data_IF_107569559929
#
_entry.id   IF_107569559929
#
_cell.length_a   1.000
_cell.length_b   1.000
_cell.length_c   1.000
_cell.angle_alpha   90.00
_cell.angle_beta   90.00
_cell.angle_gamma   90.00
#
_symmetry.space_group_name_H-M   'P 1'
#
loop_
_entity.id
_entity.type
_entity.pdbx_description
1 polymer ?
#
# COMPACT_ATOMS: atom_id res chain seq x y z
N UNK A 1 -21.61 56.22 -66.56
CA UNK A 1 -22.54 56.32 -66.17
C UNK A 1 -23.19 56.01 -64.82
N UNK A 2 -23.55 56.66 -63.99
CA UNK A 2 -24.48 56.63 -62.85
C UNK A 2 -23.62 55.94 -61.39
N UNK A 3 -23.21 56.34 -61.24
CA UNK A 3 -22.99 56.56 -59.38
C UNK A 3 -24.18 56.18 -58.45
N UNK A 4 -23.84 55.34 -57.54
CA UNK A 4 -25.01 55.65 -56.68
C UNK A 4 -23.84 55.33 -55.07
N UNK A 5 -23.78 56.19 -54.36
CA UNK A 5 -23.28 56.13 -53.16
C UNK A 5 -24.24 55.40 -51.94
N UNK A 6 -24.02 55.31 -51.29
CA UNK A 6 -24.66 54.82 -49.83
C UNK A 6 -24.08 54.42 -48.93
N UNK A 7 -24.23 55.54 -48.18
CA UNK A 7 -23.34 55.40 -46.49
C UNK A 7 -24.70 54.99 -46.09
N UNK A 8 -23.66 53.94 -44.91
CA UNK A 8 -24.67 53.47 -44.07
C UNK A 8 -23.31 53.56 -42.48
N UNK A 9 -24.13 54.17 -41.58
CA UNK A 9 -23.44 54.68 -40.50
C UNK A 9 -23.97 53.63 -39.13
N UNK A 10 -22.39 52.69 -39.30
CA UNK A 10 -22.57 51.59 -38.25
C UNK A 10 -22.12 52.20 -36.81
N UNK A 11 -23.23 51.76 -35.97
CA UNK A 11 -22.97 52.17 -34.49
C UNK A 11 -22.23 51.17 -33.69
N UNK A 12 -20.98 51.91 -33.31
CA UNK A 12 -20.11 50.85 -32.61
C UNK A 12 -20.99 50.63 -30.86
N UNK A 13 -21.14 49.15 -30.90
CA UNK A 13 -21.73 48.47 -29.53
C UNK A 13 -20.12 48.37 -28.93
N UNK A 14 -20.04 48.86 -27.84
CA UNK A 14 -19.52 48.51 -26.80
C UNK A 14 -19.63 47.01 -26.00
N UNK A 15 -18.82 46.13 -26.51
CA UNK A 15 -18.80 44.90 -26.12
C UNK A 15 -17.88 44.76 -24.65
N UNK A 16 -18.90 44.97 -23.37
CA UNK A 16 -18.13 44.69 -22.09
C UNK A 16 -17.63 43.26 -21.80
N UNK A 17 -16.44 42.74 -22.45
CA UNK A 17 -16.05 41.83 -22.03
C UNK A 17 -16.21 41.63 -20.30
N UNK A 18 -16.81 40.41 -20.12
CA UNK A 18 -16.93 40.13 -18.61
C UNK A 18 -15.84 39.43 -18.13
N UNK A 19 -14.86 39.31 -17.87
CA UNK A 19 -13.77 37.93 -17.77
C UNK A 19 -13.97 37.71 -15.80
N UNK A 20 -14.84 37.22 -16.29
CA UNK A 20 -15.71 35.67 -14.84
C UNK A 20 -14.46 35.28 -14.60
N UNK A 21 -13.22 35.42 -13.52
CA UNK A 21 -12.74 34.97 -12.61
C UNK A 21 -13.61 33.19 -12.42
N UNK A 22 -13.70 32.30 -13.01
CA UNK A 22 -13.61 31.10 -12.26
C UNK A 22 -12.50 30.43 -11.92
N UNK A 23 -12.86 31.15 -10.28
CA UNK A 23 -12.06 30.44 -9.04
C UNK A 23 -12.32 29.26 -9.01
N UNK A 24 -11.39 28.42 -9.78
CA UNK A 24 -11.12 26.78 -9.08
C UNK A 24 -10.65 26.57 -7.95
N UNK A 25 -11.89 26.68 -6.90
CA UNK A 25 -11.41 25.74 -5.73
C UNK A 25 -11.28 24.57 -6.08
N UNK A 26 -9.47 24.74 -5.92
CA UNK A 26 -9.24 23.64 -5.47
C UNK A 26 -9.38 23.18 -4.22
N UNK A 27 -10.78 21.93 -4.34
CA UNK A 27 -11.44 21.34 -2.97
C UNK A 27 -9.91 20.47 -2.21
N UNK A 28 -9.27 20.79 -1.26
CA UNK A 28 -8.28 19.99 -0.36
C UNK A 28 -9.18 18.81 0.05
N UNK A 29 -8.92 17.72 -0.97
CA UNK A 29 -9.85 16.39 -0.43
C UNK A 29 -8.73 15.77 0.58
N UNK A 30 -9.55 16.61 1.88
CA UNK A 30 -8.92 15.36 2.93
C UNK A 30 -8.96 13.82 2.73
N UNK A 31 -7.57 13.44 2.67
CA UNK A 31 -7.92 11.90 2.38
C UNK A 31 -8.60 11.70 3.62
N UNK A 32 -10.00 11.05 3.49
CA UNK A 32 -10.59 10.07 4.21
C UNK A 32 -10.81 8.89 4.69
N UNK A 33 -9.55 8.62 5.02
CA UNK A 33 -9.01 7.18 5.64
C UNK A 33 -10.75 6.58 5.63
N UNK A 34 -10.50 5.28 5.20
CA UNK A 34 -11.80 4.38 5.47
C UNK A 34 -11.99 4.17 7.01
N UNK A 35 -12.84 4.73 8.04
CA UNK A 35 -12.63 3.95 9.26
C UNK A 35 -13.86 2.84 8.97
N UNK A 36 -13.64 1.65 9.45
CA UNK A 36 -14.39 0.39 9.58
C UNK A 36 -15.84 0.54 10.22
N UNK A 37 -16.81 -0.37 10.00
CA UNK A 37 -17.69 -0.03 11.00
C UNK A 37 -17.71 -0.84 12.14
N UNK A 38 -16.85 -1.53 12.22
CA UNK A 38 -15.98 -2.37 13.80
C UNK A 38 -15.33 -1.51 14.36
N UNK A 39 -14.26 -1.18 13.77
CA UNK A 39 -13.14 0.15 14.40
C UNK A 39 -13.97 0.87 14.92
N UNK A 40 -15.51 1.85 14.58
CA UNK A 40 -16.23 2.59 14.78
C UNK A 40 -16.76 2.23 16.56
N UNK A 41 -17.90 1.10 16.09
CA UNK A 41 -18.52 0.16 17.34
C UNK A 41 -17.33 -0.10 18.37
N UNK A 42 -15.72 -0.40 18.10
CA UNK A 42 -14.97 -0.73 19.62
C UNK A 42 -14.35 0.18 19.83
N UNK A 43 -14.50 1.39 18.71
CA UNK A 43 -13.95 2.63 19.83
C UNK A 43 -15.08 3.41 20.34
N UNK A 44 -16.30 3.19 20.28
CA UNK A 44 -17.74 3.88 20.30
C UNK A 44 -17.78 3.20 22.01
N UNK A 45 -17.75 1.58 21.88
CA UNK A 45 -17.94 0.93 22.91
C UNK A 45 -16.73 1.53 24.26
N UNK A 46 -15.52 1.55 24.14
CA UNK A 46 -14.34 1.47 24.58
C UNK A 46 -14.43 3.72 25.04
N UNK A 47 -14.50 3.99 24.22
CA UNK A 47 -15.17 5.80 24.80
C UNK A 47 -16.21 6.05 26.31
N UNK A 48 -17.14 4.70 25.61
CA UNK A 48 -18.19 4.81 27.17
C UNK A 48 -17.30 3.69 28.94
N UNK A 49 -16.60 2.61 28.23
CA UNK A 49 -16.37 1.72 29.12
C UNK A 49 -15.19 1.92 29.53
N UNK A 50 -13.89 2.63 29.23
CA UNK A 50 -12.51 2.46 29.13
C UNK A 50 -12.12 0.90 28.60
N UNK A 51 -10.70 0.68 29.09
CA UNK A 51 -10.04 -0.48 28.81
C UNK A 51 -9.48 -1.01 30.34
N UNK A 52 -9.73 -2.00 30.19
CA UNK A 52 -8.90 -2.89 32.00
C UNK A 52 -7.76 -2.53 31.82
N UNK A 53 -7.51 -2.52 33.43
CA UNK A 53 -5.82 -1.88 33.31
C UNK A 53 -5.00 -2.81 33.16
N UNK A 54 -5.61 -4.68 33.23
CA UNK A 54 -4.89 -5.79 32.51
C UNK A 54 -3.93 -5.70 31.21
N UNK A 55 -5.19 -4.47 30.45
CA UNK A 55 -4.82 -4.87 28.73
C UNK A 55 -4.08 -3.46 28.62
N UNK A 56 -3.19 -2.64 29.39
CA UNK A 56 -2.04 -1.66 29.31
C UNK A 56 -0.44 -2.35 29.31
N UNK A 57 0.10 -1.75 28.77
CA UNK A 57 1.45 -2.47 28.46
C UNK A 57 2.41 -2.29 29.85
N UNK A 58 3.08 -3.29 30.51
CA UNK A 58 3.61 -2.97 31.88
C UNK A 58 4.19 -1.71 32.12
N UNK A 59 4.79 -1.60 31.18
CA UNK A 59 5.25 0.32 31.63
C UNK A 59 4.99 1.58 30.49
N UNK A 60 3.30 1.41 30.65
CA UNK A 60 2.49 2.46 29.92
C UNK A 60 2.82 3.47 30.67
N UNK A 61 3.22 4.66 29.76
CA UNK A 61 4.08 5.99 30.76
C UNK A 61 2.52 6.74 30.88
N UNK A 62 2.80 7.80 32.01
CA UNK A 62 1.14 8.46 32.68
C UNK A 62 1.19 9.54 31.79
N UNK A 63 2.29 9.65 30.70
CA UNK A 63 1.93 11.15 29.74
C UNK A 63 2.94 11.04 28.46
N UNK A 64 2.45 11.36 27.44
CA UNK A 64 3.45 11.06 26.23
C UNK A 64 2.80 12.06 25.33
N UNK A 65 3.84 12.91 25.14
CA UNK A 65 3.66 13.98 23.84
C UNK A 65 4.06 12.91 22.42
N UNK A 66 3.31 13.26 21.72
CA UNK A 66 3.25 13.04 19.98
C UNK A 66 4.36 13.71 19.48
N UNK A 67 5.40 13.22 18.74
CA UNK A 67 6.57 13.53 17.95
C UNK A 67 6.31 13.11 16.53
N UNK A 68 7.29 14.00 15.86
CA UNK A 68 7.25 13.98 14.40
C UNK A 68 7.81 12.48 14.00
N UNK A 69 7.46 11.99 13.28
CA UNK A 69 7.55 10.56 13.21
C UNK A 69 6.66 9.47 13.76
N UNK A 70 5.80 9.77 14.58
CA UNK A 70 5.69 9.11 15.51
C UNK A 70 4.15 8.08 14.28
N UNK A 71 3.49 7.42 14.51
CA UNK A 71 2.72 6.37 14.27
C UNK A 71 1.46 5.96 15.38
N UNK A 72 0.11 6.09 14.93
CA UNK A 72 -0.99 5.26 16.16
C UNK A 72 -0.18 4.00 16.19
N UNK A 73 0.12 3.17 16.03
CA UNK A 73 0.65 1.65 16.05
C UNK A 73 1.62 2.19 16.79
N UNK A 74 2.42 2.97 16.85
CA UNK A 74 3.65 2.65 17.38
C UNK A 74 3.20 3.74 19.00
N UNK A 75 2.27 4.43 18.81
CA UNK A 75 1.93 4.92 20.32
C UNK A 75 0.97 3.91 21.25
N UNK A 76 0.16 3.00 20.25
CA UNK A 76 -0.63 2.34 20.65
C UNK A 76 0.25 1.15 21.38
N UNK A 77 1.03 0.77 20.69
CA UNK A 77 2.31 -0.75 21.53
C UNK A 77 3.14 0.47 22.97
N UNK A 78 2.68 1.64 23.05
CA UNK A 78 3.15 2.66 24.85
C UNK A 78 2.54 2.36 25.18
N UNK A 79 1.35 2.23 25.27
CA UNK A 79 0.26 2.27 26.24
C UNK A 79 -0.80 0.74 26.09
N UNK A 80 -0.90 0.16 25.19
CA UNK A 80 -1.29 -1.11 25.41
C UNK A 80 -0.14 -2.30 25.09
N UNK A 81 -1.13 -3.51 25.56
CA UNK A 81 0.19 -4.76 25.17
C UNK A 81 0.19 -5.25 23.37
N UNK A 82 -1.01 -4.65 23.33
CA UNK A 82 -0.87 -5.36 21.55
C UNK A 82 -1.18 -3.80 20.74
N UNK A 83 -0.14 -3.43 19.95
CA UNK A 83 -0.15 -2.26 19.20
C UNK A 83 -0.91 -2.53 17.88
N UNK A 84 -1.76 -3.82 17.27
CA UNK A 84 -3.02 -3.69 16.80
C UNK A 84 -4.54 -3.20 17.62
N UNK A 85 -4.78 -3.13 18.36
CA UNK A 85 -5.93 -2.45 19.50
C UNK A 85 -5.91 -1.08 19.15
N UNK A 86 -5.06 -0.26 18.30
CA UNK A 86 -5.30 1.14 18.17
C UNK A 86 -6.70 1.62 17.93
N UNK A 87 -7.94 1.12 17.66
CA UNK A 87 -9.53 1.29 17.86
C UNK A 87 -9.45 1.48 19.34
N UNK A 88 -9.08 1.03 20.33
CA UNK A 88 -9.33 1.05 21.44
C UNK A 88 -8.49 2.14 22.19
N UNK A 89 -7.53 2.51 21.77
CA UNK A 89 -6.64 3.79 22.09
C UNK A 89 -7.51 5.27 21.66
N UNK A 90 -8.11 4.80 20.11
CA UNK A 90 -8.58 5.84 19.44
C UNK A 90 -10.26 5.91 20.60
N UNK A 91 -10.25 4.74 20.51
CA UNK A 91 -12.10 5.08 21.56
C UNK A 91 -11.90 6.03 22.79
N UNK A 92 -10.68 5.71 23.91
CA UNK A 92 -10.45 6.37 25.00
C UNK A 92 -10.33 7.82 24.78
N UNK A 93 -10.15 8.14 23.52
CA UNK A 93 -10.42 9.65 23.21
C UNK A 93 -11.02 10.01 22.16
N UNK A 94 -12.32 9.20 21.94
CA UNK A 94 -13.60 9.71 20.81
C UNK A 94 -14.07 10.62 20.48
N UNK A 95 -14.08 11.47 22.34
CA UNK A 95 -14.36 12.70 21.94
C UNK A 95 -13.60 14.14 21.67
N UNK A 96 -12.48 13.75 21.98
CA UNK A 96 -11.18 14.69 21.75
C UNK A 96 -10.70 14.55 19.88
N UNK A 97 -10.78 13.20 19.60
CA UNK A 97 -10.53 12.73 18.21
C UNK A 97 -11.67 12.30 17.59
N UNK A 98 -11.76 12.80 16.77
CA UNK A 98 -13.22 12.54 16.02
C UNK A 98 -12.89 11.73 14.90
N UNK A 99 -11.48 11.46 14.22
CA UNK A 99 -11.08 10.91 13.55
C UNK A 99 -9.63 10.83 13.81
N UNK A 100 -9.40 9.52 14.27
CA UNK A 100 -8.04 8.51 14.70
C UNK A 100 -6.51 8.88 13.43
N UNK A 101 -6.99 9.38 12.45
CA UNK A 101 -5.83 10.06 11.45
C UNK A 101 -5.62 11.44 11.48
N UNK A 102 -6.09 11.92 13.06
CA UNK A 102 -5.78 13.65 12.96
C UNK A 102 -5.34 13.73 14.40
N UNK A 103 -4.29 12.73 14.97
CA UNK A 103 -3.28 12.64 16.06
C UNK A 103 -1.94 13.79 15.53
N UNK A 104 -1.51 15.05 15.92
CA UNK A 104 -0.84 15.84 15.53
C UNK A 104 0.56 16.16 16.29
N UNK A 105 2.10 16.26 16.11
CA UNK A 105 3.23 16.08 16.91
C UNK A 105 2.96 17.27 18.00
N UNK A 106 2.99 17.26 18.49
CA UNK A 106 3.18 18.31 20.18
C UNK A 106 1.97 17.98 21.11
N UNK A 107 1.07 17.19 20.50
CA UNK A 107 -0.20 16.52 21.00
C UNK A 107 0.34 16.02 22.85
N UNK A 108 -0.20 16.33 23.42
CA UNK A 108 -0.45 15.43 24.81
C UNK A 108 -1.16 14.60 25.37
N UNK A 109 -1.07 13.53 25.52
CA UNK A 109 -1.81 12.15 25.86
C UNK A 109 -1.00 12.09 27.35
N UNK A 110 -2.43 12.08 28.09
CA UNK A 110 -2.60 11.50 29.46
C UNK A 110 -3.17 10.31 29.98
N UNK A 111 -3.11 9.58 30.30
CA UNK A 111 -3.20 7.92 30.55
C UNK A 111 -3.85 8.55 32.52
N UNK A 112 -5.24 7.80 32.34
CA UNK A 112 -6.28 7.94 33.40
C UNK A 112 -6.50 6.80 33.94
N UNK A 113 -6.45 6.60 35.20
CA UNK A 113 -6.23 5.07 35.77
C UNK A 113 -7.15 5.33 36.93
N UNK A 114 -8.77 5.73 36.39
CA UNK A 114 -9.41 5.55 37.24
C UNK A 114 -10.92 4.35 37.09
N UNK A 115 -10.72 4.06 38.88
CA UNK A 115 -12.25 2.88 38.84
C UNK A 115 -11.67 1.07 38.16
N UNK A 116 -10.22 1.42 38.08
CA UNK A 116 -9.81 -0.38 37.90
C UNK A 116 -9.88 -0.45 36.36
N UNK A 117 -10.41 0.97 35.53
CA UNK A 117 -9.91 1.07 34.20
C UNK A 117 -8.92 2.04 33.35
N UNK A 118 -8.68 2.04 32.06
CA UNK A 118 -7.89 3.44 31.98
C UNK A 118 -8.38 3.91 31.11
N UNK A 119 -8.19 5.48 30.62
CA UNK A 119 -8.43 6.30 29.49
C UNK A 119 -7.78 6.94 29.17
N UNK A 120 -7.68 7.29 28.04
CA UNK A 120 -5.98 8.51 27.47
C UNK A 120 -6.97 9.65 27.24
N UNK A 121 -6.30 10.79 27.56
CA UNK A 121 -6.82 12.20 27.40
C UNK A 121 -6.03 12.77 26.82
N UNK A 122 -6.50 14.09 26.02
CA UNK A 122 -5.53 14.76 25.13
C UNK A 122 -5.64 16.18 26.34
N UNK A 123 -6.21 15.96 26.81
CA UNK A 123 -6.27 17.63 28.28
C UNK A 123 -5.95 16.72 29.99
N UNK A 124 -5.27 17.47 30.61
CA UNK A 124 -5.06 16.58 32.16
C UNK A 124 -6.80 17.13 32.53
N UNK A 125 -6.95 16.67 32.91
CA UNK A 125 -8.52 16.66 33.70
C UNK A 125 -7.94 17.40 34.96
N UNK A 126 -8.31 18.70 34.69
CA UNK A 126 -8.36 19.82 35.45
C UNK A 126 -9.22 19.09 37.06
N UNK A 127 -8.43 18.90 38.22
CA UNK A 127 -9.05 18.67 39.27
C UNK A 127 -10.02 19.71 39.83
N UNK A 128 -11.51 19.31 39.67
CA UNK A 128 -12.28 20.78 39.71
C UNK A 128 -12.15 21.32 41.24
N UNK A 129 -11.18 22.62 40.80
CA UNK A 129 -11.46 23.34 42.25
C UNK A 129 -11.97 24.92 41.65
N UNK A 130 -13.14 25.49 41.53
CA UNK A 130 -13.32 26.63 41.47
C UNK A 130 -12.68 27.62 41.53
N UNK A 131 -12.12 28.13 40.86
CA UNK A 131 -11.75 29.86 40.67
C UNK A 131 -11.76 30.48 39.11
N UNK A 132 -12.47 31.34 38.73
CA UNK A 132 -11.89 31.94 37.60
C UNK A 132 -10.87 32.91 37.35
N UNK A 133 -10.00 32.52 36.79
CA UNK A 133 -9.14 32.99 36.80
C UNK A 133 -8.20 33.01 35.32
N UNK A 134 -7.81 34.08 34.85
CA UNK A 134 -7.17 34.60 33.84
C UNK A 134 -7.48 34.14 32.71
N UNK A 135 -8.12 35.31 31.17
CA UNK A 135 -8.54 35.15 30.20
C UNK A 135 -7.17 35.48 29.45
N UNK A 136 -5.99 34.68 29.20
CA UNK A 136 -4.89 34.84 28.22
C UNK A 136 -5.62 35.09 27.23
N UNK A 137 -5.66 36.51 26.53
CA UNK A 137 -6.08 37.08 25.12
C UNK A 137 -4.68 36.98 24.03
N UNK A 138 -5.14 35.21 23.71
CA UNK A 138 -3.45 35.49 22.61
C UNK A 138 -4.53 35.40 21.73
N UNK A 139 -3.87 36.79 20.73
CA UNK A 139 -4.34 37.41 19.37
C UNK A 139 -4.20 36.53 18.33
N UNK A 140 -4.73 35.63 17.66
CA UNK A 140 -4.62 35.18 16.47
C UNK A 140 -3.89 35.75 15.46
N UNK A 141 -2.47 35.38 15.52
CA UNK A 141 -1.78 35.17 14.26
C UNK A 141 -2.03 34.03 13.54
N UNK A 142 -3.22 33.82 12.61
CA UNK A 142 -3.70 33.11 11.70
C UNK A 142 -1.90 32.85 10.62
N UNK A 143 -1.59 31.67 10.58
CA UNK A 143 -0.71 31.32 9.92
C UNK A 143 -1.97 29.75 9.34
N UNK A 144 -2.19 30.00 8.14
CA UNK A 144 -3.19 29.12 7.36
C UNK A 144 -1.90 28.11 7.21
N UNK A 145 -1.66 26.94 7.83
CA UNK A 145 -0.89 25.98 7.50
C UNK A 145 -1.87 24.95 7.29
N UNK A 146 -1.82 23.69 6.49
CA UNK A 146 -2.78 22.67 5.97
C UNK A 146 -2.22 21.84 7.13
N UNK A 147 -3.19 21.58 8.30
CA UNK A 147 -2.61 20.47 9.33
C UNK A 147 -2.80 19.22 8.79
N UNK A 148 -3.20 19.06 7.47
CA UNK A 148 -3.76 17.82 6.84
C UNK A 148 -2.52 16.84 6.27
N UNK A 149 -1.48 17.54 6.15
CA UNK A 149 -0.28 16.96 5.68
C UNK A 149 0.56 17.05 7.07
N UNK A 150 0.62 17.10 7.77
CA UNK A 150 1.26 16.94 9.85
C UNK A 150 1.08 16.11 10.58
N UNK A 151 -0.37 15.42 10.02
CA UNK A 151 -1.21 14.20 11.04
C UNK A 151 -0.36 13.16 10.77
N UNK A 152 0.24 12.64 12.15
CA UNK A 152 0.82 11.11 11.92
C UNK A 152 0.35 9.71 11.42
N UNK A 153 0.73 8.83 10.52
CA UNK A 153 0.07 7.96 10.09
C UNK A 153 -0.61 6.54 10.98
N UNK A 154 -0.97 5.80 10.66
CA UNK A 154 -1.26 5.05 11.40
C UNK A 154 -0.35 3.59 11.13
N UNK A 155 0.43 3.83 10.22
CA UNK A 155 1.38 3.20 9.67
C UNK A 155 2.90 3.63 8.95
N UNK A 156 3.77 3.95 8.99
CA UNK A 156 4.87 4.00 8.16
C UNK A 156 4.44 4.05 6.57
N UNK A 157 3.89 4.75 5.84
CA UNK A 157 3.55 4.45 4.94
C UNK A 157 5.05 4.23 3.70
N UNK A 158 6.03 4.76 4.27
CA UNK A 158 7.50 4.41 3.87
C UNK A 158 8.24 3.19 3.91
N UNK A 159 7.29 2.08 4.91
CA UNK A 159 7.89 0.58 4.95
C UNK A 159 7.19 -0.18 4.12
N UNK A 160 5.86 0.32 3.02
CA UNK A 160 4.98 -0.14 2.34
C UNK A 160 5.03 0.01 0.37
N UNK A 161 5.44 1.56 0.41
CA UNK A 161 5.67 2.13 -0.66
C UNK A 161 6.48 1.53 -1.84
N UNK A 162 7.80 1.10 -0.99
CA UNK A 162 8.72 0.37 -2.18
C UNK A 162 8.23 -1.05 -2.87
N UNK A 163 7.21 -1.46 -2.24
CA UNK A 163 7.09 -3.10 -2.26
C UNK A 163 5.80 -2.70 -3.28
N UNK A 164 4.48 -1.76 -2.95
CA UNK A 164 3.48 -1.22 -3.86
C UNK A 164 3.91 -1.26 -5.04
N UNK A 165 5.05 -0.77 -5.54
CA UNK A 165 5.75 -0.34 -6.74
C UNK A 165 6.39 -1.36 -7.19
N UNK A 166 6.51 -2.34 -6.91
CA UNK A 166 7.88 -3.83 -6.76
C UNK A 166 7.26 -5.05 -6.99
N UNK A 167 6.71 -5.43 -6.05
CA UNK A 167 5.80 -6.48 -5.99
C UNK A 167 4.30 -6.73 -6.63
N UNK A 168 5.01 -8.08 -7.57
CA UNK A 168 3.31 -8.39 -8.38
C UNK A 168 3.55 -9.70 -8.48
N UNK A 169 2.08 -10.47 -7.83
CA UNK A 169 1.79 -11.81 -8.12
C UNK A 169 0.80 -12.16 -8.97
N UNK A 170 1.18 -13.07 -10.16
CA UNK A 170 0.43 -12.79 -11.51
C UNK A 170 -0.07 -14.00 -11.82
N UNK A 171 -1.05 -14.09 -12.65
CA UNK A 171 -1.35 -15.36 -13.26
C UNK A 171 -0.52 -15.59 -14.53
N UNK A 172 -0.27 -16.96 -14.92
CA UNK A 172 0.55 -17.38 -15.57
C UNK A 172 0.74 -16.95 -16.97
N UNK A 173 -0.90 -17.13 -17.24
CA UNK A 173 -1.40 -16.53 -18.32
C UNK A 173 -1.73 -15.28 -18.98
N UNK A 174 -1.95 -14.34 -18.03
CA UNK A 174 -1.82 -12.88 -17.98
C UNK A 174 -0.41 -12.39 -18.45
N UNK A 175 0.33 -12.80 -17.59
CA UNK A 175 1.72 -12.60 -17.48
C UNK A 175 2.16 -13.21 -18.51
N UNK A 176 2.13 -14.58 -19.51
CA UNK A 176 2.58 -14.32 -20.68
C UNK A 176 1.82 -14.03 -21.81
N UNK A 177 0.63 -13.54 -21.78
CA UNK A 177 -0.36 -12.47 -22.49
C UNK A 177 0.42 -11.07 -22.11
N UNK A 178 0.89 -10.42 -21.87
CA UNK A 178 1.32 -8.86 -20.91
C UNK A 178 2.19 -8.76 -22.69
N UNK A 179 2.22 -7.16 -22.57
CA UNK A 179 3.61 -6.73 -23.72
C UNK A 179 4.55 -6.91 -23.65
N UNK A 180 5.29 -7.11 -24.60
CA UNK A 180 7.24 -7.29 -24.27
C UNK A 180 7.93 -6.87 -25.05
N UNK A 181 8.69 -6.60 -24.49
CA UNK A 181 10.24 -5.98 -25.24
C UNK A 181 10.62 -6.52 -26.55
N UNK A 182 10.63 -6.21 -27.49
CA UNK A 182 10.94 -7.11 -28.68
C UNK A 182 12.03 -6.86 -29.54
N UNK A 183 12.32 -5.58 -29.53
CA UNK A 183 14.01 -4.94 -30.20
C UNK A 183 14.45 -3.66 -28.90
N UNK A 184 15.88 -3.43 -29.03
CA UNK A 184 16.62 -2.34 -28.44
C UNK A 184 17.06 -1.79 -29.64
N UNK A 185 17.07 -0.08 -29.46
CA UNK A 185 18.02 0.60 -30.32
C UNK A 185 19.08 -0.03 -30.63
N UNK A 186 19.74 -0.34 -31.80
CA UNK A 186 21.20 -0.25 -32.52
C UNK A 186 21.61 -1.27 -31.85
N UNK A 187 20.74 -2.68 -31.87
CA UNK A 187 21.34 -3.81 -31.81
C UNK A 187 21.42 -4.33 -29.80
N UNK A 188 21.54 -2.96 -29.07
CA UNK A 188 21.67 -3.29 -27.57
C UNK A 188 21.36 -4.53 -26.95
N UNK A 189 22.25 -5.42 -26.39
CA UNK A 189 21.69 -6.96 -25.70
C UNK A 189 20.83 -6.13 -24.55
N UNK A 190 21.20 -5.21 -23.12
CA UNK A 190 21.09 -4.90 -21.99
C UNK A 190 20.87 -3.09 -22.15
N UNK A 191 19.85 -2.57 -21.31
CA UNK A 191 19.31 -1.49 -21.83
C UNK A 191 18.71 -1.11 -20.40
N UNK A 192 19.25 0.17 -20.09
CA UNK A 192 18.83 0.90 -19.15
C UNK A 192 18.42 1.98 -18.76
N UNK A 193 18.15 3.08 -17.86
CA UNK A 193 17.84 4.22 -17.92
C UNK A 193 17.85 4.99 -19.20
N UNK A 194 16.83 5.85 -19.52
CA UNK A 194 17.47 6.99 -21.00
C UNK A 194 17.18 6.06 -22.18
N UNK A 195 17.75 4.24 -22.02
CA UNK A 195 17.48 3.62 -23.33
C UNK A 195 16.01 3.47 -24.11
N UNK A 196 16.06 4.03 -26.00
CA UNK A 196 15.04 3.73 -26.63
C UNK A 196 14.64 1.55 -26.79
N UNK A 197 13.46 1.65 -26.25
CA UNK A 197 13.21 0.26 -26.69
C UNK A 197 11.83 -0.04 -27.79
N UNK A 198 11.83 -0.84 -28.29
CA UNK A 198 10.39 -1.30 -29.39
C UNK A 198 9.50 -2.58 -28.42
N UNK A 199 8.73 -2.44 -28.44
CA UNK A 199 7.76 -3.22 -27.57
C UNK A 199 6.28 -3.82 -28.52
N UNK A 200 5.97 -5.16 -28.39
CA UNK A 200 4.48 -5.81 -28.69
C UNK A 200 3.75 -6.21 -27.63
N UNK A 201 2.51 -5.90 -27.46
CA UNK A 201 1.14 -6.35 -27.24
C UNK A 201 0.46 -7.49 -27.70
N UNK A 202 0.38 -8.31 -29.00
CA UNK A 202 0.00 -9.30 -29.30
C UNK A 202 1.40 -9.94 -29.97
N UNK A 203 1.48 -11.37 -29.76
CA UNK A 203 2.77 -12.76 -30.65
C UNK A 203 1.44 -13.24 -31.42
N UNK A 204 2.23 -13.70 -32.67
CA UNK A 204 1.80 -14.51 -32.96
C UNK A 204 0.94 -15.91 -32.77
N UNK A 205 -0.62 -16.23 -32.91
CA UNK A 205 -0.93 -17.69 -32.84
C UNK A 205 -1.32 -17.20 -30.69
N UNK A 206 -1.50 -15.80 -30.76
CA UNK A 206 -2.29 -15.78 -28.68
C UNK A 206 -3.27 -15.58 -28.90
N UNK A 207 -4.13 -15.24 -28.17
CA UNK A 207 -5.95 -15.03 -28.45
C UNK A 207 -5.77 -13.71 -27.42
N UNK A 208 -4.86 -13.82 -26.16
CA UNK A 208 -5.06 -12.91 -25.08
C UNK A 208 -3.79 -11.73 -25.08
N UNK A 209 -4.25 -10.72 -24.94
CA UNK A 209 -2.97 -9.67 -25.35
C UNK A 209 -3.76 -8.31 -26.14
N UNK A 210 -3.37 -6.96 -25.68
CA UNK A 210 -4.16 -5.69 -26.91
C UNK A 210 -2.89 -5.39 -27.12
N UNK A 211 -2.67 -4.94 -28.62
CA UNK A 211 -1.76 -4.09 -28.74
C UNK A 211 -1.36 -2.30 -28.05
N UNK A 212 -0.17 -2.07 -28.09
CA UNK A 212 -0.31 -0.96 -26.92
C UNK A 212 -0.31 -0.03 -27.48
N UNK A 213 -1.16 1.21 -27.40
CA UNK A 213 -1.33 2.24 -27.69
C UNK A 213 -1.66 3.03 -26.96
N UNK A 214 -1.45 4.60 -27.69
CA UNK A 214 -0.75 5.82 -27.11
C UNK A 214 -2.64 6.62 -27.10
N UNK A 215 -3.52 6.13 -27.33
CA UNK A 215 -4.95 6.94 -27.52
C UNK A 215 -5.44 7.26 -26.52
N UNK A 216 -6.08 8.04 -26.18
CA UNK A 216 -6.51 9.04 -24.75
C UNK A 216 -6.80 8.08 -23.95
N UNK A 217 -6.80 8.16 -22.74
CA UNK A 217 -7.01 7.19 -21.71
C UNK A 217 -6.85 5.69 -21.47
N UNK A 218 -6.08 5.38 -22.16
CA UNK A 218 -4.79 4.26 -22.58
C UNK A 218 -3.55 4.19 -21.13
N UNK A 219 -2.96 3.70 -20.73
CA UNK A 219 -1.97 3.52 -19.76
C UNK A 219 -0.41 4.25 -20.80
N UNK A 220 0.07 4.93 -20.31
CA UNK A 220 1.75 5.55 -20.90
C UNK A 220 2.36 5.21 -19.88
N UNK A 221 2.21 4.83 -18.36
CA UNK A 221 2.88 4.30 -17.69
C UNK A 221 3.12 2.81 -17.48
N UNK A 222 4.40 2.14 -17.46
CA UNK A 222 4.52 0.85 -17.66
C UNK A 222 5.34 -0.37 -15.99
N UNK A 223 5.42 -0.99 -15.38
CA UNK A 223 6.33 -1.18 -14.85
C UNK A 223 6.83 -2.62 -15.81
N UNK A 224 8.18 -2.63 -15.76
CA UNK A 224 8.91 -4.07 -15.99
C UNK A 224 8.81 -5.29 -15.67
N UNK A 225 8.71 -6.30 -15.91
CA UNK A 225 8.96 -7.18 -15.16
C UNK A 225 9.70 -8.37 -16.13
N UNK A 226 10.61 -9.34 -15.40
CA UNK A 226 11.09 -10.57 -15.95
C UNK A 226 10.77 -11.55 -15.39
N UNK A 227 10.79 -12.58 -15.92
CA UNK A 227 10.14 -13.95 -15.36
C UNK A 227 9.49 -14.08 -14.20
N UNK A 228 8.79 -14.90 -14.18
CA UNK A 228 7.65 -15.39 -12.80
C UNK A 228 8.08 -16.89 -12.28
N UNK A 229 8.18 -16.51 -10.70
CA UNK A 229 8.27 -17.76 -10.55
C UNK A 229 7.73 -18.36 -9.29
N UNK A 230 7.28 -19.86 -9.77
CA UNK A 230 6.03 -20.03 -9.37
C UNK A 230 6.06 -20.06 -7.56
N UNK A 231 4.90 -19.72 -6.76
CA UNK A 231 5.00 -19.42 -5.59
C UNK A 231 4.10 -21.02 -5.06
N UNK A 232 4.43 -21.89 -4.48
CA UNK A 232 4.05 -23.25 -4.10
C UNK A 232 3.86 -23.45 -2.42
N UNK A 233 2.42 -23.40 -2.38
CA UNK A 233 2.25 -24.07 -1.15
C UNK A 233 2.86 -24.59 -0.56
N UNK A 234 3.02 -24.73 0.91
CA UNK A 234 4.36 -24.98 1.40
C UNK A 234 4.38 -26.99 2.02
N UNK A 235 2.83 -27.14 2.11
CA UNK A 235 2.45 -27.93 2.47
C UNK A 235 2.07 -29.10 0.99
N UNK A 236 1.26 -27.84 0.41
CA UNK A 236 0.76 -28.89 -0.37
C UNK A 236 1.44 -29.58 -1.78
N UNK A 237 2.33 -28.65 -1.91
CA UNK A 237 3.26 -28.46 -3.02
C UNK A 237 2.60 -27.53 -4.89
N UNK A 238 1.07 -27.18 -4.29
CA UNK A 238 0.10 -26.88 -5.01
C UNK A 238 0.83 -25.07 -5.55
N UNK A 239 1.06 -25.00 -6.89
CA UNK A 239 1.27 -23.69 -7.65
C UNK A 239 -0.13 -23.19 -7.09
N UNK A 240 -0.01 -22.00 -5.90
CA UNK A 240 -0.96 -20.78 -6.16
C UNK A 240 -1.13 -19.50 -6.88
N UNK A 241 0.27 -19.07 -7.49
CA UNK A 241 0.17 -18.11 -8.37
C UNK A 241 2.09 -18.01 -8.36
N UNK A 242 2.45 -17.08 -9.34
CA UNK A 242 3.73 -16.63 -10.09
C UNK A 242 4.01 -15.31 -9.34
N UNK A 243 5.31 -15.27 -8.91
CA UNK A 243 5.62 -14.14 -8.43
C UNK A 243 6.88 -13.41 -9.62
N UNK A 244 6.42 -12.22 -10.22
CA UNK A 244 7.36 -11.65 -11.21
C UNK A 244 7.90 -10.72 -10.52
N UNK A 245 9.50 -10.58 -11.16
CA UNK A 245 10.66 -9.98 -10.58
C UNK A 245 10.63 -8.38 -11.47
N UNK A 246 10.69 -7.82 -10.80
CA UNK A 246 10.55 -6.26 -11.53
C UNK A 246 11.78 -5.70 -11.69
N UNK A 247 12.02 -4.99 -12.72
CA UNK A 247 13.45 -4.77 -13.64
C UNK A 247 13.13 -3.13 -13.79
N UNK A 248 12.28 -2.37 -13.58
CA UNK A 248 12.26 -1.27 -13.67
C UNK A 248 11.00 -0.62 -14.15
N UNK A 249 10.99 0.45 -14.81
CA UNK A 249 9.74 1.64 -15.31
C UNK A 249 10.22 1.56 -17.16
N UNK A 250 9.63 1.79 -17.79
CA UNK A 250 8.99 2.43 -18.95
C UNK A 250 7.53 3.17 -19.58
N UNK A 251 8.24 4.45 -20.10
CA UNK A 251 7.01 5.05 -20.51
C UNK A 251 6.77 4.95 -22.28
N UNK A 252 5.41 4.31 -22.23
CA UNK A 252 5.17 5.04 -23.61
C UNK A 252 5.31 6.00 -24.73
N UNK A 253 5.92 6.04 -25.59
CA UNK A 253 5.61 7.25 -26.56
C UNK A 253 5.02 6.94 -27.90
N UNK A 254 4.83 6.34 -28.13
CA UNK A 254 4.52 5.98 -29.68
C UNK A 254 3.61 4.29 -29.31
N UNK A 255 2.30 4.16 -30.08
CA UNK A 255 1.55 3.33 -29.90
C UNK A 255 2.52 1.97 -30.94
N UNK A 256 1.67 0.95 -30.84
CA UNK A 256 1.99 -0.22 -32.34
C UNK A 256 1.04 0.53 -33.53
N UNK A 257 1.61 0.00 -34.30
CA UNK A 257 0.85 0.26 -35.59
C UNK A 257 1.57 -0.55 -36.70
N UNK A 258 0.49 -0.25 -37.94
CA UNK A 258 0.88 -1.35 -39.43
C UNK A 258 1.36 -0.32 -40.48
N UNK A 259 2.30 -0.46 -41.31
CA UNK A 259 2.73 0.20 -42.25
C UNK A 259 2.73 -1.02 -43.54
N UNK A 260 2.15 -0.55 -44.84
CA UNK A 260 2.30 -1.15 -45.77
C UNK A 260 3.65 -0.73 -46.39
N UNK A 261 4.37 -2.09 -46.87
CA UNK A 261 5.77 -1.45 -47.71
C UNK A 261 5.26 -2.45 -49.20
N UNK A 262 5.69 -1.66 -50.24
CA UNK A 262 5.89 -2.14 -51.44
C UNK A 262 7.11 -2.99 -51.79
N UNK A 263 7.63 -3.85 -51.73
CA UNK A 263 8.83 -4.71 -52.47
C UNK A 263 9.18 -4.13 -53.82
N UNK A 264 10.23 -4.26 -53.47
CA UNK A 264 10.81 -4.25 -55.50
C UNK A 264 10.23 -4.81 -56.47
N UNK A 265 9.70 -5.81 -56.10
CA UNK A 265 8.99 -6.68 -57.00
C UNK A 265 7.90 -6.44 -56.98
N UNK A 266 6.92 -5.18 -56.55
CA UNK A 266 5.90 -4.63 -56.43
C UNK A 266 5.10 -5.32 -55.73
N UNK A 267 5.12 -6.19 -55.01
CA UNK A 267 4.33 -7.13 -54.07
C UNK A 267 4.07 -6.25 -52.60
N UNK A 268 2.65 -5.94 -52.23
CA UNK A 268 2.27 -5.06 -51.20
C UNK A 268 2.41 -6.33 -49.38
N UNK A 269 3.48 -5.87 -48.88
CA UNK A 269 3.06 -6.42 -47.32
C UNK A 269 2.61 -5.59 -46.18
N UNK A 270 2.00 -6.06 -45.65
CA UNK A 270 1.78 -5.25 -44.39
C UNK A 270 2.57 -5.48 -43.18
N UNK A 271 3.85 -4.58 -42.33
CA UNK A 271 4.39 -4.72 -41.75
C UNK A 271 3.73 -4.43 -40.17
N UNK A 272 4.57 -4.89 -39.52
CA UNK A 272 3.77 -4.38 -38.31
C UNK A 272 4.71 -3.73 -37.52
N UNK A 273 4.78 -1.90 -37.61
CA UNK A 273 5.58 -1.19 -36.74
C UNK A 273 5.47 -1.58 -34.66
N UNK A 274 6.55 -1.92 -34.16
CA UNK A 274 6.40 -1.87 -32.71
C UNK A 274 6.15 -1.00 -32.06
N UNK A 275 5.51 -0.71 -31.22
CA UNK A 275 5.35 0.39 -29.92
C UNK A 275 6.73 0.55 -29.91
N UNK A 276 7.06 2.15 -29.13
CA UNK A 276 8.33 2.91 -28.95
C UNK A 276 7.79 2.81 -27.41
N UNK A 277 8.92 2.42 -26.45
CA UNK A 277 9.08 2.80 -25.13
C UNK A 277 10.57 3.13 -25.14
N UNK A 278 10.36 4.23 -23.52
CA UNK A 278 11.71 4.75 -23.46
C UNK A 278 11.50 4.40 -21.64
N UNK A 279 12.96 4.11 -21.31
CA UNK A 279 13.29 3.28 -19.96
C UNK A 279 13.61 4.47 -19.17
N UNK A 280 12.48 4.80 -18.00
CA UNK A 280 12.36 5.70 -17.19
C UNK A 280 13.12 6.22 -16.07
N UNK A 281 13.35 3.95 -15.52
CA UNK A 281 13.87 4.20 -14.53
C UNK A 281 14.37 2.48 -14.66
N UNK A 282 15.61 2.05 -14.37
CA UNK A 282 16.12 0.23 -14.29
C UNK A 282 16.17 0.32 -13.07
N UNK A 283 16.24 -1.04 -11.94
CA UNK A 283 16.49 -1.45 -11.10
C UNK A 283 17.72 -2.38 -11.36
N UNK A 284 17.39 -3.19 -12.17
CA UNK A 284 17.89 -3.97 -13.34
C UNK A 284 18.22 -3.83 -14.81
N UNK A 285 19.49 -3.84 -15.49
CA UNK A 285 18.99 -3.49 -16.81
C UNK A 285 18.40 -4.76 -17.33
N UNK A 286 17.30 -3.64 -18.43
CA UNK A 286 16.00 -4.94 -19.48
C UNK A 286 16.93 -4.92 -20.34
N UNK A 287 16.49 -6.27 -20.94
CA UNK A 287 16.73 -7.02 -21.93
C UNK A 287 15.32 -7.38 -22.92
N UNK A 288 15.27 -8.06 -24.04
CA UNK A 288 14.08 -8.69 -24.71
C UNK A 288 13.48 -9.65 -24.18
N UNK A 289 12.30 -10.00 -24.23
CA UNK A 289 11.14 -10.79 -23.61
C UNK A 289 10.89 -10.15 -22.10
N UNK A 290 11.68 -9.08 -21.50
CA UNK A 290 10.93 -8.67 -20.20
C UNK A 290 9.35 -7.98 -21.05
N UNK A 291 8.57 -8.30 -19.67
CA UNK A 291 7.24 -7.82 -19.79
C UNK A 291 6.38 -6.52 -19.58
N UNK A 292 5.93 -5.97 -19.55
CA UNK A 292 4.99 -4.16 -19.28
C UNK A 292 4.24 -4.81 -18.96
N UNK A 293 3.73 -4.32 -17.97
CA UNK A 293 2.60 -4.08 -17.26
C UNK A 293 2.45 -2.97 -16.50
N UNK A 294 1.09 -2.48 -17.41
CA UNK A 294 0.32 -0.73 -16.61
C UNK A 294 0.55 -0.38 -15.32
N UNK A 295 1.51 0.52 -14.96
CA UNK A 295 0.96 1.05 -13.33
C UNK A 295 -0.06 1.34 -13.41
N UNK A 296 -0.40 0.91 -12.02
CA UNK A 296 -1.64 0.82 -11.46
C UNK A 296 -2.21 2.55 -11.41
N UNK A 297 -3.05 2.86 -11.20
CA UNK A 297 -3.25 5.00 -10.68
C UNK A 297 -2.81 4.39 -8.98
N UNK A 298 -2.02 5.47 -8.82
CA UNK A 298 -2.01 5.90 -7.35
C UNK A 298 -3.20 6.26 -6.75
N UNK A 299 -4.02 5.46 -5.83
CA UNK A 299 -4.81 5.49 -4.79
C UNK A 299 -3.46 5.48 -3.95
N UNK A 300 -4.09 6.45 -2.85
CA UNK A 300 -3.48 7.08 -1.60
C UNK A 300 -4.21 5.96 -0.63
N UNK A 301 -3.24 4.64 -0.72
CA UNK A 301 -4.04 3.69 0.17
C UNK A 301 -3.28 3.90 1.70
N UNK A 302 -4.35 4.22 2.66
CA UNK A 302 -3.48 3.87 3.73
C UNK A 302 -4.41 2.84 4.60
N UNK A 303 -3.45 1.91 4.89
CA UNK A 303 -3.64 0.97 5.90
C UNK A 303 -3.93 1.00 7.30
N UNK A 304 -5.33 0.66 7.36
CA UNK A 304 -5.84 0.72 8.74
C UNK A 304 -5.57 -0.90 9.61
N UNK A 305 -4.64 -1.25 10.25
CA UNK A 305 -4.51 -2.29 10.84
C UNK A 305 -6.05 -2.85 11.58
N UNK A 306 -6.06 -4.02 11.42
CA UNK A 306 -7.44 -4.73 12.16
C UNK A 306 -7.29 -6.14 12.51
N UNK A 307 -7.49 -6.78 12.90
CA UNK A 307 -7.83 -8.01 13.10
C UNK A 307 -8.82 -8.97 12.32
N UNK A 308 -8.70 -9.88 11.85
CA UNK A 308 -9.56 -10.76 10.82
C UNK A 308 -10.93 -11.30 12.19
N UNK A 309 -12.52 -10.78 11.17
CA UNK A 309 -13.43 -11.00 11.90
C UNK A 309 -13.76 -12.47 12.22
N UNK A 310 -13.25 -13.33 11.36
CA UNK A 310 -13.09 -15.29 11.27
C UNK A 310 -12.15 -15.38 11.88
N UNK A 311 -11.82 -16.54 12.37
CA UNK A 311 -10.75 -17.55 12.48
C UNK A 311 -10.04 -17.35 11.18
N UNK A 312 -8.80 -17.35 11.23
CA UNK A 312 -8.23 -17.59 9.65
C UNK A 312 -6.71 -17.99 10.05
N UNK A 313 -6.48 -18.96 9.32
CA UNK A 313 -4.59 -19.50 9.06
C UNK A 313 -4.30 -20.15 8.25
N UNK A 314 -2.79 -19.66 7.48
CA UNK A 314 -1.83 -20.20 6.93
C UNK A 314 -0.65 -20.30 7.37
N UNK A 315 -0.23 -20.40 5.70
CA UNK A 315 1.65 -20.52 5.78
C UNK A 315 1.94 -19.47 5.30
N UNK A 316 3.61 -18.59 5.38
CA UNK A 316 4.27 -18.37 4.48
C UNK A 316 4.96 -18.72 2.88
N UNK A 317 4.32 -18.42 2.18
CA UNK A 317 5.10 -19.31 0.77
C UNK A 317 6.01 -18.62 0.43
N UNK A 318 6.32 -17.72 0.64
CA UNK A 318 7.82 -17.47 -0.15
C UNK A 318 7.88 -15.18 0.66
N UNK A 319 9.65 -16.31 0.72
CA UNK A 319 10.12 -13.90 1.70
C UNK A 319 10.11 -13.21 -0.12
N UNK A 320 9.81 -12.01 -0.15
CA UNK A 320 10.20 -11.48 -1.10
C UNK A 320 11.40 -10.86 -0.66
N UNK A 321 12.04 -10.80 -2.46
CA UNK A 321 13.31 -10.45 -2.40
C UNK A 321 14.68 -11.67 -2.97
N UNK A 322 15.45 -11.76 -3.26
CA UNK A 322 16.64 -12.09 -3.77
C UNK A 322 17.02 -12.82 -2.91
N UNK A 323 17.49 -14.17 -2.28
CA UNK A 323 17.87 -15.21 -1.69
C UNK A 323 18.14 -14.71 0.13
N UNK A 324 17.03 -14.62 0.57
CA UNK A 324 16.85 -14.38 1.66
C UNK A 324 16.24 -15.51 2.70
N UNK A 325 16.59 -16.25 3.13
CA UNK A 325 16.33 -17.49 4.13
C UNK A 325 15.13 -17.57 5.43
N UNK A 326 15.39 -16.40 5.80
CA UNK A 326 14.75 -15.59 6.65
C UNK A 326 14.20 -14.08 6.60
N UNK A 327 12.89 -13.76 6.59
CA UNK A 327 12.40 -12.25 6.87
C UNK A 327 12.60 -12.04 7.89
N UNK A 328 13.27 -10.87 7.76
CA UNK A 328 13.46 -9.60 9.34
C UNK A 328 12.23 -8.89 9.18
N UNK A 329 12.43 -8.38 10.62
CA UNK A 329 11.67 -6.59 10.75
C UNK A 329 11.00 -6.13 9.85
N UNK A 330 10.31 -5.47 8.89
CA UNK A 330 9.96 -4.55 7.93
C UNK A 330 10.02 -4.80 6.39
N UNK A 331 10.27 -6.62 6.49
CA UNK A 331 10.31 -7.06 5.07
C UNK A 331 8.92 -7.42 4.97
N UNK A 332 8.81 -7.96 3.67
CA UNK A 332 7.97 -8.32 2.77
C UNK A 332 7.41 -10.05 2.51
N UNK A 333 6.45 -10.64 3.23
CA UNK A 333 6.54 -12.44 2.80
C UNK A 333 4.91 -12.58 2.07
N UNK A 334 4.90 -13.44 1.32
CA UNK A 334 3.65 -14.41 0.82
C UNK A 334 3.06 -15.30 1.38
N UNK A 335 1.62 -14.69 1.45
CA UNK A 335 1.08 -15.89 2.27
C UNK A 335 0.14 -16.74 1.63
N UNK A 336 -0.38 -17.88 2.02
CA UNK A 336 -0.88 -18.54 1.41
C UNK A 336 -2.97 -18.79 1.27
N UNK A 337 -3.02 -17.33 1.68
CA UNK A 337 -4.34 -16.75 1.83
C UNK A 337 -4.59 -15.84 1.08
N UNK A 338 -6.30 -15.25 0.36
CA UNK A 338 -6.49 -14.29 -0.39
C UNK A 338 -7.54 -13.60 -0.24
N UNK A 339 -8.55 -13.18 -1.64
CA UNK A 339 -9.84 -12.64 -1.00
C UNK A 339 -10.37 -13.90 -1.03
N UNK A 340 -10.41 -15.38 -1.77
CA UNK A 340 -11.31 -15.96 -1.70
C UNK A 340 -11.21 -16.39 0.17
N UNK A 341 -10.20 -16.42 0.75
CA UNK A 341 -10.63 -16.82 2.30
C UNK A 341 -11.08 -15.55 2.88
N UNK A 342 -11.57 -15.12 2.60
CA UNK A 342 -11.79 -13.60 2.92
C UNK A 342 -10.85 -12.57 3.73
N UNK A 343 -9.50 -12.48 3.32
CA UNK A 343 -8.32 -11.67 3.75
C UNK A 343 -8.13 -10.63 2.93
N UNK A 344 -8.23 -9.57 3.87
CA UNK A 344 -8.42 -8.15 3.31
C UNK A 344 -6.99 -7.47 3.66
N UNK A 345 -6.83 -5.86 3.28
CA UNK A 345 -5.81 -4.87 3.10
C UNK A 345 -5.96 -4.48 4.64
N UNK A 346 -5.04 -4.54 5.78
CA UNK A 346 -4.98 -4.30 6.92
C UNK A 346 -5.06 -5.13 8.17
N UNK A 347 -5.60 -6.46 7.72
CA UNK A 347 -5.19 -7.91 8.28
C UNK A 347 -4.08 -7.96 8.99
N UNK A 348 -3.80 -8.05 10.45
CA UNK A 348 -2.82 -7.86 10.80
C UNK A 348 -2.78 -9.88 11.71
N UNK A 349 -2.02 -10.49 11.25
CA UNK A 349 -1.79 -12.14 11.94
C UNK A 349 -0.99 -12.21 12.94
N UNK A 350 -1.00 -13.38 13.74
CA UNK A 350 0.17 -13.79 14.52
C UNK A 350 1.30 -14.49 13.92
N UNK A 351 2.25 -14.16 13.75
CA UNK A 351 3.36 -14.93 13.38
C UNK A 351 3.45 -16.66 14.38
N UNK A 352 3.45 -17.79 14.13
CA UNK A 352 4.09 -18.83 15.10
C UNK A 352 5.62 -19.50 14.28
N UNK A 353 6.02 -19.51 15.40
CA UNK A 353 7.36 -20.00 15.31
C UNK A 353 6.86 -21.88 15.52
N UNK A 354 6.66 -22.60 14.39
CA UNK A 354 6.52 -23.94 14.94
C UNK A 354 7.41 -25.12 15.47
N UNK A 355 6.94 -25.13 17.08
CA UNK A 355 8.31 -26.04 17.98
C UNK A 355 8.86 -27.34 17.58
N UNK A 356 9.64 -27.09 17.80
CA UNK A 356 10.82 -28.80 17.39
C UNK A 356 10.79 -29.61 17.92
N UNK A 357 10.82 -30.74 17.03
CA UNK A 357 10.67 -32.41 17.35
C UNK A 357 12.26 -32.61 18.10
N UNK A 358 11.92 -33.02 18.80
CA UNK A 358 13.22 -33.15 20.02
C UNK A 358 12.79 -34.41 20.72
N UNK A 359 14.41 -35.31 20.74
CA UNK A 359 14.40 -36.91 21.15
C UNK A 359 13.94 -36.17 23.20
N UNK A 360 13.18 -36.76 23.82
CA UNK A 360 13.39 -36.78 25.12
C UNK A 360 14.88 -37.77 25.88
N UNK A 361 15.69 -36.70 25.87
CA UNK A 361 16.85 -37.34 26.25
C UNK A 361 16.90 -37.90 28.07
N UNK A 362 15.86 -37.24 29.02
CA UNK A 362 15.67 -37.91 30.46
C UNK A 362 15.18 -38.85 30.25
N UNK A 363 14.71 -39.29 29.41
CA UNK A 363 14.15 -40.57 29.60
C UNK A 363 14.28 -41.48 28.83
N UNK A 364 14.44 -42.82 29.56
CA UNK A 364 15.38 -44.07 29.00
C UNK A 364 14.26 -44.91 27.51
N UNK A 365 13.29 -44.14 27.48
CA UNK A 365 12.19 -44.56 26.28
C UNK A 365 12.94 -43.90 24.90
N UNK A 366 13.79 -43.11 24.72
CA UNK A 366 14.20 -41.35 24.44
C UNK A 366 12.68 -40.97 23.40
N UNK A 367 11.51 -41.19 23.65
CA UNK A 367 10.46 -40.66 23.28
C UNK A 367 10.73 -39.36 22.56
N UNK A 368 9.93 -39.31 21.65
CA UNK A 368 9.63 -37.94 20.88
C UNK A 368 8.82 -37.08 21.51
N UNK A 369 9.60 -35.64 21.61
CA UNK A 369 8.58 -35.00 21.73
C UNK A 369 8.49 -33.51 21.09
N UNK A 370 7.43 -32.84 20.78
CA UNK A 370 7.07 -31.89 20.30
C UNK A 370 6.60 -30.70 20.87
N UNK A 371 7.94 -29.51 21.49
CA UNK A 371 7.46 -28.29 21.79
C UNK A 371 6.41 -27.59 21.03
N UNK A 372 5.87 -27.10 21.74
CA UNK A 372 4.88 -26.09 21.54
C UNK A 372 5.09 -24.81 20.95
N UNK A 373 3.93 -24.82 19.83
CA UNK A 373 4.21 -23.57 19.27
C UNK A 373 4.20 -22.28 19.70
N UNK A 374 5.07 -21.25 19.37
CA UNK A 374 5.58 -20.20 20.07
C UNK A 374 5.33 -19.08 19.06
N UNK A 375 4.92 -17.46 19.58
CA UNK A 375 4.08 -16.64 18.73
C UNK A 375 6.02 -15.88 18.57
N UNK A 376 6.04 -15.81 16.93
CA UNK A 376 7.18 -15.23 16.74
C UNK A 376 6.99 -13.81 16.59
N UNK A 377 5.69 -13.07 16.49
CA UNK A 377 5.86 -11.80 15.83
C UNK A 377 4.52 -11.56 15.28
N UNK A 378 4.36 -10.66 14.67
CA UNK A 378 3.20 -9.86 13.66
C UNK A 378 3.45 -9.24 12.47
N UNK A 379 2.28 -9.96 11.45
CA UNK A 379 2.31 -9.44 9.96
C UNK A 379 1.57 -8.81 9.49
N UNK A 380 1.64 -7.27 8.77
CA UNK A 380 0.13 -7.27 8.09
C UNK A 380 -0.38 -7.09 6.71
N UNK A 381 -1.48 -7.55 6.38
CA UNK A 381 -1.92 -8.13 4.59
C UNK A 381 -2.03 -6.10 4.04
N UNK A 382 -1.10 -6.10 2.89
CA UNK A 382 -1.08 -5.00 2.29
C UNK A 382 -1.54 -4.76 1.02
N UNK A 383 -1.32 -5.80 0.25
CA UNK A 383 -1.85 -5.99 -1.00
C UNK A 383 -2.75 -7.72 -0.87
N UNK A 384 -3.78 -7.87 -1.69
CA UNK A 384 -4.32 -9.15 -1.83
C UNK A 384 -4.35 -9.17 -3.18
N UNK A 385 -4.61 -11.02 -3.08
CA UNK A 385 -5.05 -11.62 -4.66
C UNK A 385 -6.20 -12.84 -4.40
N UNK A 386 -6.19 -13.47 -5.03
CA UNK A 386 -7.59 -14.68 -5.15
C UNK A 386 -6.97 -15.42 -3.95
N UNK A 387 -5.97 -16.22 -3.92
CA UNK A 387 -5.09 -17.57 -3.35
C UNK A 387 -4.35 -16.51 -2.13
N UNK A 388 -3.69 -16.11 -2.76
CA UNK A 388 -2.41 -14.92 -2.42
C UNK A 388 -2.61 -13.96 -1.44
N UNK A 389 -1.30 -13.39 -0.80
CA UNK A 389 -1.50 -11.66 -0.33
C UNK A 389 -0.02 -11.51 0.12
N UNK A 390 0.51 -10.44 -0.29
CA UNK A 390 1.77 -9.52 0.42
C UNK A 390 1.20 -8.81 1.77
N UNK A 391 2.27 -9.70 2.98
CA UNK A 391 2.46 -9.29 4.34
C UNK A 391 3.59 -8.57 4.32
N UNK A 392 3.31 -7.07 5.42
CA UNK A 392 4.61 -6.92 5.87
C UNK A 392 4.95 -7.85 7.29
N UNK A 393 6.03 -7.70 7.50
CA UNK A 393 6.22 -8.24 8.42
C UNK A 393 6.51 -7.02 9.80
N UNK A 394 5.46 -6.92 10.85
CA UNK A 394 5.77 -5.34 11.51
C UNK A 394 6.79 -5.44 12.87
N UNK A 395 6.96 -6.86 13.37
CA UNK A 395 7.14 -7.24 14.81
C UNK A 395 7.94 -8.77 14.15
N UNK A 396 8.89 -9.13 15.46
CA UNK A 396 9.50 -10.43 15.53
C UNK A 396 10.26 -10.56 16.45
N UNK A 397 10.60 -11.92 16.94
CA UNK A 397 11.76 -12.12 18.19
C UNK A 397 12.86 -12.67 17.07
N UNK A 398 12.15 -13.80 16.47
CA UNK A 398 13.11 -14.13 15.30
C UNK A 398 13.24 -14.22 14.18
N UNK A 399 13.77 -15.03 13.15
CA UNK A 399 13.51 -14.62 11.37
C UNK A 399 12.52 -15.59 11.10
N UNK A 400 11.42 -15.07 10.28
CA UNK A 400 10.48 -15.62 9.89
C UNK A 400 10.75 -16.19 8.38
N UNK A 401 10.56 -18.01 8.06
CA UNK A 401 10.58 -18.63 7.21
C UNK A 401 9.43 -19.05 6.62
N UNK A 402 9.58 -19.72 5.20
CA UNK A 402 8.58 -20.39 4.46
C UNK A 402 8.66 -21.43 5.42
N UNK A 403 7.37 -21.34 5.20
CA UNK A 403 6.34 -22.79 6.19
C UNK A 403 6.10 -22.45 7.21
N UNK A 404 6.51 -20.90 7.84
CA UNK A 404 6.12 -20.43 9.05
C UNK A 404 4.51 -20.26 9.05
N UNK A 405 4.11 -20.81 10.21
CA UNK A 405 2.41 -20.65 10.83
C UNK A 405 1.91 -19.13 10.73
N UNK A 406 0.78 -18.49 10.84
CA UNK A 406 -0.10 -17.25 11.07
C UNK A 406 -1.27 -17.88 11.44
N UNK A 407 -2.12 -16.79 12.59
CA UNK A 407 -3.26 -17.02 12.82
C UNK A 407 -3.86 -15.53 13.03
N UNK A 408 -4.84 -15.99 13.58
CA UNK A 408 -5.68 -14.55 14.30
C UNK A 408 -4.77 -13.72 15.25
N UNK A 409 -4.27 -12.81 15.29
CA UNK A 409 -3.62 -12.02 16.47
C UNK A 409 -4.62 -11.75 17.67
N UNK A 410 -4.02 -12.43 18.51
CA UNK A 410 -4.65 -12.74 20.20
C UNK A 410 -4.32 -11.84 21.32
#
# INVERSE_FOLDING_TARGET
MHTVSGRISGRLGRISIALGLLGATLGAHAQNFPITADQKATATQVAQTGIPLADLAANAPDTYTVKRGDTLWAISGLFLKTAWRWPELWGMNLQDIQNPHRIYPGQQLYLDKTSGRAVLRTRQASASDGSPSDVVRISPRTRVESLADTSIPTLASNAIEPFLSEAMIVDAAAFNGAPRIVAAQEGRVLLSRGDRAYARGLSAGQSVGKPLSDARGEPLDYRVFRNATALKDPTTGAILGYEAQFVGKAELVRGESTQQITARDGKVSTEIVPATIDIVAAKEEMRVGDRLVPEPRRTSLSYVPHAPASPMSGQIVSVYGNAVTFAAQNQVVVINRGTRDGLERGHVMAILKDGQVLQDRTDSSKTQIKLPNERNGLLMVFSTYEQLSYALVLQISDGVKVGDRFINPN
#
